data_IF_899566833657
#
_entry.id   IF_899566833657
#
_cell.length_a   1.000
_cell.length_b   1.000
_cell.length_c   1.000
_cell.angle_alpha   90.00
_cell.angle_beta   90.00
_cell.angle_gamma   90.00
#
_symmetry.space_group_name_H-M   'P 1'
#
loop_
_entity.id
_entity.type
_entity.pdbx_description
1 polymer ?
2 non-polymer ?
3 non-polymer ?
4 non-polymer ?
5 water ?
#
# COMPACT_ATOMS: atom_id res chain seq x y z
N UNK A 8 -2.21 -9.16 8.72
CA UNK A 8 -1.69 -7.82 8.28
C UNK A 8 -1.16 -7.06 9.48
N UNK A 9 -0.33 -6.04 9.23
CA UNK A 9 0.17 -5.24 10.33
C UNK A 9 -0.89 -4.33 10.92
N UNK A 10 -0.49 -3.61 11.98
CA UNK A 10 -1.36 -2.68 12.67
C UNK A 10 -2.31 -3.28 13.69
N UNK A 11 -2.20 -4.60 13.88
CA UNK A 11 -3.04 -5.37 14.80
C UNK A 11 -2.55 -5.22 16.24
N UNK A 12 -2.49 -3.99 16.72
CA UNK A 12 -2.01 -3.76 18.06
C UNK A 12 -2.86 -4.46 19.10
N UNK A 13 -4.13 -4.64 18.81
CA UNK A 13 -5.02 -5.30 19.76
C UNK A 13 -4.60 -6.76 19.93
N UNK A 14 -4.32 -7.43 18.82
CA UNK A 14 -3.93 -8.84 18.90
C UNK A 14 -2.53 -8.96 19.51
N UNK A 15 -1.65 -8.01 19.21
CA UNK A 15 -0.30 -8.05 19.78
C UNK A 15 -0.36 -7.87 21.29
N UNK A 16 -1.17 -6.92 21.71
CA UNK A 16 -1.39 -6.60 23.13
C UNK A 16 -2.03 -7.77 23.84
N UNK A 17 -2.90 -8.46 23.12
CA UNK A 17 -3.57 -9.63 23.67
C UNK A 17 -2.59 -10.76 23.97
N UNK A 18 -1.67 -11.02 23.05
CA UNK A 18 -0.67 -12.04 23.25
C UNK A 18 0.20 -11.73 24.48
N UNK A 19 0.39 -10.45 24.77
CA UNK A 19 1.25 -10.07 25.92
C UNK A 19 0.46 -9.91 27.19
N UNK A 20 -0.85 -9.82 27.07
CA UNK A 20 -1.67 -9.63 28.25
C UNK A 20 -1.68 -8.20 28.73
N UNK A 21 -1.52 -7.26 27.78
CA UNK A 21 -1.53 -5.84 28.09
C UNK A 21 -2.51 -5.07 27.18
N UNK A 22 -2.58 -3.75 27.36
CA UNK A 22 -3.49 -2.95 26.53
C UNK A 22 -2.74 -2.44 25.30
N UNK A 23 -3.40 -2.42 24.14
CA UNK A 23 -2.77 -1.95 22.91
C UNK A 23 -2.21 -0.53 23.02
N UNK A 24 -2.65 0.19 24.04
CA UNK A 24 -2.18 1.56 24.26
C UNK A 24 -0.71 1.61 24.68
N UNK A 25 -0.18 0.49 25.18
CA UNK A 25 1.21 0.44 25.61
C UNK A 25 2.18 0.01 24.54
N UNK A 26 1.69 -0.19 23.33
CA UNK A 26 2.57 -0.61 22.26
C UNK A 26 2.95 0.53 21.31
N UNK A 27 4.20 0.57 20.88
CA UNK A 27 4.69 1.55 19.90
C UNK A 27 4.63 0.71 18.60
N UNK A 28 3.72 1.05 17.71
CA UNK A 28 3.54 0.25 16.51
C UNK A 28 4.35 0.67 15.29
N UNK A 29 5.20 -0.24 14.81
CA UNK A 29 6.01 0.00 13.60
C UNK A 29 5.63 -1.03 12.53
N UNK A 30 4.43 -1.64 12.71
CA UNK A 30 3.98 -2.69 11.79
C UNK A 30 2.93 -2.20 10.79
N UNK A 31 2.45 -0.97 11.00
CA UNK A 31 1.45 -0.28 10.18
C UNK A 31 2.21 0.88 9.60
N UNK A 32 1.90 1.27 8.40
CA UNK A 32 2.72 2.32 7.83
C UNK A 32 1.89 3.54 7.59
N UNK A 33 1.51 4.23 8.67
CA UNK A 33 0.66 5.42 8.54
C UNK A 33 1.48 6.71 8.59
N UNK A 34 1.14 7.67 7.75
CA UNK A 34 1.87 8.96 7.73
C UNK A 34 1.93 9.51 9.16
N UNK A 35 3.15 9.75 9.70
CA UNK A 35 3.19 10.26 11.08
C UNK A 35 2.65 11.72 11.27
N UNK A 36 2.34 12.41 10.19
CA UNK A 36 1.79 13.76 10.30
C UNK A 36 0.39 13.69 10.92
N UNK A 37 -0.27 12.53 10.83
CA UNK A 37 -1.60 12.38 11.39
C UNK A 37 -2.65 12.83 10.38
N UNK A 38 -3.93 12.82 10.73
CA UNK A 38 -4.95 13.25 9.77
C UNK A 38 -4.87 14.75 9.60
N UNK A 39 -5.10 15.28 8.39
CA UNK A 39 -5.04 16.74 8.21
C UNK A 39 -5.95 17.46 9.22
N UNK A 40 -5.51 18.60 9.74
CA UNK A 40 -6.34 19.34 10.70
C UNK A 40 -7.68 19.72 10.08
N UNK A 41 -7.66 20.05 8.80
CA UNK A 41 -8.88 20.46 8.11
C UNK A 41 -9.88 19.29 8.04
N UNK A 42 -9.36 18.08 7.91
CA UNK A 42 -10.21 16.91 7.87
C UNK A 42 -10.86 16.73 9.20
N UNK A 43 -10.11 16.92 10.29
CA UNK A 43 -10.73 16.74 11.60
C UNK A 43 -11.84 17.78 11.87
N UNK A 44 -11.59 19.01 11.44
CA UNK A 44 -12.56 20.10 11.62
C UNK A 44 -13.85 19.76 10.88
N UNK A 45 -13.69 19.40 9.61
CA UNK A 45 -14.82 19.05 8.76
C UNK A 45 -15.62 17.90 9.34
N UNK A 46 -14.95 16.88 9.89
CA UNK A 46 -15.67 15.76 10.47
C UNK A 46 -16.47 16.22 11.69
N UNK A 47 -15.83 16.98 12.58
CA UNK A 47 -16.57 17.43 13.75
C UNK A 47 -17.76 18.31 13.35
N UNK A 48 -17.56 19.22 12.41
CA UNK A 48 -18.65 20.12 12.02
C UNK A 48 -19.77 19.55 11.14
N UNK A 49 -19.60 18.32 10.68
CA UNK A 49 -20.58 17.71 9.80
C UNK A 49 -21.03 16.35 10.28
N UNK A 50 -20.78 16.06 11.54
CA UNK A 50 -21.11 14.76 12.10
C UNK A 50 -22.58 14.36 11.87
N UNK A 51 -23.45 15.36 11.85
CA UNK A 51 -24.86 15.15 11.63
C UNK A 51 -25.17 14.44 10.29
N UNK A 52 -24.23 14.47 9.34
CA UNK A 52 -24.52 13.81 8.06
C UNK A 52 -24.72 12.30 8.23
N UNK A 53 -24.26 11.77 9.35
CA UNK A 53 -24.40 10.35 9.71
C UNK A 53 -25.87 9.91 9.78
N UNK A 54 -26.76 10.87 10.05
CA UNK A 54 -28.18 10.59 10.13
C UNK A 54 -28.87 10.31 8.80
N UNK A 55 -28.13 10.43 7.70
CA UNK A 55 -28.69 10.12 6.38
C UNK A 55 -27.75 9.19 5.64
N UNK A 56 -28.31 8.40 4.74
CA UNK A 56 -27.48 7.51 3.93
C UNK A 56 -26.48 8.33 3.10
N UNK A 57 -25.29 7.77 2.78
CA UNK A 57 -24.35 8.54 1.96
C UNK A 57 -25.03 8.65 0.58
N UNK A 58 -24.48 9.45 -0.32
CA UNK A 58 -25.01 9.54 -1.71
C UNK A 58 -24.62 8.22 -2.39
N UNK A 59 -25.60 7.37 -2.72
CA UNK A 59 -25.30 6.08 -3.34
C UNK A 59 -24.38 6.19 -4.56
N UNK A 60 -24.38 7.36 -5.20
CA UNK A 60 -23.54 7.61 -6.38
C UNK A 60 -22.24 8.38 -6.07
N UNK A 61 -22.08 8.82 -4.83
CA UNK A 61 -20.89 9.56 -4.41
C UNK A 61 -20.48 10.65 -5.39
N UNK A 62 -21.45 11.48 -5.78
CA UNK A 62 -21.15 12.55 -6.72
C UNK A 62 -20.05 13.53 -6.29
N UNK A 63 -20.17 14.09 -5.09
CA UNK A 63 -19.18 15.05 -4.60
C UNK A 63 -17.81 14.41 -4.43
N UNK A 64 -17.77 13.23 -3.81
CA UNK A 64 -16.48 12.56 -3.64
C UNK A 64 -15.82 12.30 -4.99
N UNK A 65 -16.55 11.72 -5.95
CA UNK A 65 -15.97 11.42 -7.22
C UNK A 65 -15.61 12.71 -7.98
N UNK A 66 -16.40 13.77 -7.83
CA UNK A 66 -16.01 15.02 -8.50
C UNK A 66 -14.67 15.51 -7.98
N UNK A 67 -14.46 15.41 -6.66
CA UNK A 67 -13.21 15.85 -6.03
C UNK A 67 -12.05 15.01 -6.48
N UNK A 68 -12.25 13.69 -6.56
CA UNK A 68 -11.19 12.83 -7.04
C UNK A 68 -10.87 13.11 -8.49
N UNK A 69 -11.91 13.36 -9.30
CA UNK A 69 -11.67 13.64 -10.71
C UNK A 69 -10.96 14.99 -10.87
N UNK A 70 -11.33 15.98 -10.06
CA UNK A 70 -10.66 17.28 -10.15
C UNK A 70 -9.19 17.09 -9.78
N UNK A 71 -8.94 16.25 -8.80
CA UNK A 71 -7.58 16.05 -8.33
C UNK A 71 -6.67 15.44 -9.39
N UNK A 72 -7.16 14.45 -10.13
CA UNK A 72 -6.34 13.81 -11.15
C UNK A 72 -6.57 14.39 -12.54
N UNK A 73 -7.46 15.37 -12.60
CA UNK A 73 -7.83 15.95 -13.90
C UNK A 73 -8.24 14.87 -14.90
N UNK A 74 -9.17 14.01 -14.51
CA UNK A 74 -9.65 12.99 -15.41
C UNK A 74 -11.20 13.00 -15.32
N UNK A 75 -11.90 12.38 -16.27
CA UNK A 75 -13.36 12.33 -16.27
C UNK A 75 -13.80 11.59 -14.99
N UNK A 76 -14.87 12.03 -14.34
CA UNK A 76 -15.34 11.38 -13.12
C UNK A 76 -15.76 9.94 -13.39
N UNK A 77 -16.13 9.69 -14.65
CA UNK A 77 -16.58 8.35 -15.04
C UNK A 77 -15.48 7.27 -14.93
N UNK A 78 -14.26 7.72 -14.78
CA UNK A 78 -13.15 6.79 -14.66
C UNK A 78 -12.86 6.37 -13.24
N UNK A 79 -13.59 6.91 -12.27
CA UNK A 79 -13.30 6.66 -10.87
C UNK A 79 -14.39 5.98 -10.06
N UNK A 80 -13.98 5.05 -9.19
CA UNK A 80 -14.93 4.37 -8.30
C UNK A 80 -14.27 4.25 -6.95
N UNK A 81 -14.78 5.02 -5.98
CA UNK A 81 -14.25 4.99 -4.63
C UNK A 81 -14.66 3.67 -4.00
N UNK A 82 -13.86 3.27 -3.01
CA UNK A 82 -14.09 2.06 -2.25
C UNK A 82 -13.90 2.21 -0.75
N UNK A 83 -14.47 1.28 0.00
CA UNK A 83 -14.42 1.23 1.48
C UNK A 83 -12.98 0.70 1.74
N UNK A 84 -12.01 1.61 1.57
CA UNK A 84 -10.60 1.27 1.66
C UNK A 84 -10.15 0.81 0.27
N UNK A 85 -8.87 0.98 -0.06
CA UNK A 85 -8.39 0.43 -1.36
C UNK A 85 -8.61 -1.11 -1.36
N UNK A 86 -8.70 -1.67 -0.16
CA UNK A 86 -8.94 -3.10 -0.01
C UNK A 86 -10.23 -3.45 -0.77
N UNK A 87 -11.27 -2.63 -0.62
CA UNK A 87 -12.50 -2.93 -1.36
C UNK A 87 -12.24 -2.83 -2.84
N UNK A 88 -11.46 -1.83 -3.27
CA UNK A 88 -11.21 -1.66 -4.70
C UNK A 88 -10.52 -2.90 -5.26
N UNK A 89 -9.64 -3.53 -4.46
CA UNK A 89 -8.94 -4.77 -4.92
C UNK A 89 -9.98 -5.87 -5.16
N UNK A 90 -10.93 -6.02 -4.23
CA UNK A 90 -11.96 -7.06 -4.43
C UNK A 90 -12.88 -6.70 -5.54
N UNK A 91 -13.14 -5.41 -5.72
CA UNK A 91 -14.03 -5.00 -6.82
C UNK A 91 -13.40 -5.30 -8.18
N UNK A 92 -12.10 -5.02 -8.30
CA UNK A 92 -11.46 -5.27 -9.59
C UNK A 92 -11.40 -6.76 -9.85
N UNK A 93 -11.10 -7.52 -8.80
CA UNK A 93 -11.06 -8.98 -9.00
C UNK A 93 -12.41 -9.55 -9.43
N UNK A 94 -13.49 -9.14 -8.77
CA UNK A 94 -14.80 -9.67 -9.09
C UNK A 94 -15.32 -9.09 -10.40
N UNK A 95 -14.94 -7.85 -10.73
CA UNK A 95 -15.37 -7.23 -11.97
C UNK A 95 -14.65 -7.71 -13.22
N UNK A 96 -13.37 -8.04 -13.12
CA UNK A 96 -12.64 -8.54 -14.29
C UNK A 96 -12.82 -10.08 -14.34
N UNK A 97 -13.06 -10.69 -13.18
CA UNK A 97 -13.27 -12.15 -13.14
C UNK A 97 -12.28 -12.92 -14.02
N UNK A 98 -10.98 -12.69 -13.79
CA UNK A 98 -9.97 -13.40 -14.59
C UNK A 98 -10.00 -14.90 -14.43
N UNK A 99 -9.74 -15.62 -15.53
CA UNK A 99 -9.62 -17.09 -15.49
C UNK A 99 -8.20 -17.49 -15.05
N UNK A 100 -7.21 -16.71 -15.54
CA UNK A 100 -5.79 -16.89 -15.24
C UNK A 100 -5.23 -15.51 -14.95
N UNK A 101 -4.53 -15.37 -13.83
CA UNK A 101 -3.95 -14.07 -13.50
C UNK A 101 -2.58 -14.30 -12.89
N UNK A 102 -1.69 -13.32 -13.05
CA UNK A 102 -0.36 -13.46 -12.48
C UNK A 102 -0.16 -12.40 -11.38
N UNK A 103 0.46 -12.83 -10.29
CA UNK A 103 0.82 -11.89 -9.21
C UNK A 103 2.32 -12.05 -9.05
N UNK A 104 2.92 -11.11 -8.34
CA UNK A 104 4.36 -11.14 -8.14
C UNK A 104 4.61 -11.27 -6.65
N UNK A 105 5.42 -12.23 -6.26
CA UNK A 105 5.69 -12.41 -4.82
C UNK A 105 7.19 -12.25 -4.55
N UNK A 106 7.58 -11.76 -3.36
CA UNK A 106 6.77 -11.34 -2.22
C UNK A 106 5.84 -10.17 -2.61
N UNK A 107 4.64 -10.12 -2.05
CA UNK A 107 3.76 -9.01 -2.40
C UNK A 107 2.64 -8.88 -1.41
N UNK A 108 1.63 -8.06 -1.73
CA UNK A 108 0.49 -7.84 -0.85
C UNK A 108 -0.49 -9.05 -0.94
N UNK A 109 -0.77 -9.69 0.19
CA UNK A 109 -1.62 -10.91 0.22
C UNK A 109 -3.07 -10.86 -0.25
N UNK A 110 -3.69 -9.68 -0.16
CA UNK A 110 -5.11 -9.57 -0.51
C UNK A 110 -5.37 -9.91 -2.00
N UNK A 111 -4.37 -9.78 -2.87
CA UNK A 111 -4.66 -10.10 -4.28
C UNK A 111 -4.94 -11.59 -4.41
N UNK A 112 -4.08 -12.40 -3.81
CA UNK A 112 -4.28 -13.84 -3.86
C UNK A 112 -5.60 -14.21 -3.21
N UNK A 113 -5.98 -13.52 -2.13
CA UNK A 113 -7.25 -13.87 -1.49
C UNK A 113 -8.43 -13.51 -2.36
N UNK A 114 -8.40 -12.31 -2.95
CA UNK A 114 -9.52 -11.89 -3.79
C UNK A 114 -9.66 -12.76 -5.04
N UNK A 115 -8.53 -13.13 -5.62
CA UNK A 115 -8.52 -13.95 -6.85
C UNK A 115 -9.00 -15.36 -6.56
N UNK A 116 -8.59 -15.87 -5.40
CA UNK A 116 -9.00 -17.22 -5.02
C UNK A 116 -10.51 -17.24 -4.87
N UNK A 117 -11.05 -16.23 -4.21
CA UNK A 117 -12.51 -16.15 -4.02
C UNK A 117 -13.25 -16.01 -5.33
N UNK A 118 -12.62 -15.38 -6.33
CA UNK A 118 -13.30 -15.23 -7.61
C UNK A 118 -13.06 -16.42 -8.55
N UNK A 119 -12.42 -17.48 -8.05
CA UNK A 119 -12.17 -18.68 -8.84
C UNK A 119 -11.17 -18.59 -9.99
N UNK A 120 -10.09 -17.87 -9.76
CA UNK A 120 -9.06 -17.65 -10.77
C UNK A 120 -7.84 -18.57 -10.58
N UNK A 121 -7.26 -19.06 -11.68
CA UNK A 121 -6.04 -19.86 -11.64
C UNK A 121 -4.92 -18.83 -11.41
N UNK A 122 -4.20 -18.94 -10.30
CA UNK A 122 -3.18 -17.93 -10.00
C UNK A 122 -1.76 -18.36 -10.37
N UNK A 123 -1.06 -17.57 -11.18
CA UNK A 123 0.33 -17.88 -11.50
C UNK A 123 1.20 -16.88 -10.74
N UNK A 124 2.28 -17.35 -10.15
CA UNK A 124 3.17 -16.47 -9.38
C UNK A 124 4.50 -16.21 -10.06
N UNK A 125 4.83 -14.94 -10.25
CA UNK A 125 6.13 -14.60 -10.81
C UNK A 125 6.94 -14.32 -9.55
N UNK A 126 8.04 -15.05 -9.38
CA UNK A 126 8.82 -14.92 -8.17
C UNK A 126 9.97 -13.92 -8.29
N UNK A 127 9.99 -12.91 -7.41
CA UNK A 127 11.12 -11.98 -7.33
C UNK A 127 12.23 -12.84 -6.68
N UNK A 128 13.50 -12.49 -6.89
CA UNK A 128 14.66 -13.27 -6.40
C UNK A 128 15.51 -12.57 -5.35
N UNK A 129 15.85 -13.27 -4.28
CA UNK A 129 16.69 -12.63 -3.27
C UNK A 129 18.00 -12.22 -3.94
N UNK A 130 18.49 -13.02 -4.89
CA UNK A 130 19.74 -12.68 -5.57
C UNK A 130 19.62 -11.37 -6.37
N UNK A 131 18.39 -10.92 -6.64
CA UNK A 131 18.18 -9.65 -7.37
C UNK A 131 17.86 -8.51 -6.41
N UNK A 132 18.05 -8.75 -5.11
CA UNK A 132 17.72 -7.74 -4.12
C UNK A 132 16.20 -7.53 -4.11
N UNK A 133 15.45 -8.54 -4.59
CA UNK A 133 13.96 -8.51 -4.70
C UNK A 133 13.48 -7.49 -5.73
N UNK A 134 14.39 -7.05 -6.60
CA UNK A 134 14.02 -6.09 -7.64
C UNK A 134 13.29 -6.78 -8.79
N UNK A 135 12.25 -6.11 -9.33
CA UNK A 135 11.56 -6.67 -10.48
C UNK A 135 12.47 -6.51 -11.71
N UNK A 136 12.71 -7.57 -12.44
CA UNK A 136 13.54 -7.46 -13.62
C UNK A 136 12.77 -7.68 -14.90
N UNK A 137 13.38 -7.35 -16.03
CA UNK A 137 12.72 -7.52 -17.33
C UNK A 137 12.44 -8.96 -17.72
N UNK A 138 12.96 -9.90 -16.92
CA UNK A 138 12.70 -11.32 -17.19
C UNK A 138 11.20 -11.60 -17.14
N UNK A 139 10.46 -10.75 -16.44
CA UNK A 139 9.01 -10.99 -16.32
C UNK A 139 8.34 -10.86 -17.70
N UNK A 140 8.87 -9.98 -18.55
CA UNK A 140 8.28 -9.79 -19.87
C UNK A 140 8.09 -11.09 -20.65
N UNK A 141 9.10 -11.95 -20.64
CA UNK A 141 8.96 -13.18 -21.39
C UNK A 141 7.96 -14.10 -20.73
N UNK A 142 7.77 -13.96 -19.43
CA UNK A 142 6.82 -14.83 -18.73
C UNK A 142 5.36 -14.45 -19.04
N UNK A 143 5.14 -13.29 -19.65
CA UNK A 143 3.77 -12.88 -19.95
C UNK A 143 3.30 -13.61 -21.18
N UNK A 144 2.15 -14.26 -21.08
CA UNK A 144 1.64 -15.04 -22.22
C UNK A 144 0.18 -14.68 -22.56
N UNK A 145 -0.23 -14.98 -23.80
CA UNK A 145 -1.59 -14.68 -24.27
C UNK A 145 -2.71 -15.28 -23.42
N UNK A 146 -2.46 -16.39 -22.72
CA UNK A 146 -3.54 -16.96 -21.93
C UNK A 146 -3.76 -16.22 -20.60
N UNK A 147 -2.89 -15.26 -20.26
CA UNK A 147 -3.10 -14.50 -19.03
C UNK A 147 -4.17 -13.44 -19.17
N UNK A 148 -5.07 -13.34 -18.18
CA UNK A 148 -6.13 -12.32 -18.30
C UNK A 148 -5.69 -11.02 -17.61
N UNK A 149 -4.98 -11.19 -16.51
CA UNK A 149 -4.53 -10.04 -15.70
C UNK A 149 -3.13 -10.23 -15.13
N UNK A 150 -2.46 -9.11 -14.89
CA UNK A 150 -1.16 -9.11 -14.22
C UNK A 150 -1.34 -8.02 -13.12
N UNK A 151 -1.02 -8.35 -11.87
CA UNK A 151 -1.11 -7.37 -10.79
C UNK A 151 0.29 -7.05 -10.28
N UNK A 152 0.62 -5.75 -10.20
CA UNK A 152 1.92 -5.28 -9.71
C UNK A 152 1.67 -4.28 -8.56
N UNK A 153 2.60 -4.17 -7.62
CA UNK A 153 2.44 -3.24 -6.50
C UNK A 153 3.55 -2.22 -6.77
N UNK A 154 3.20 -0.94 -6.87
CA UNK A 154 4.22 0.05 -7.18
C UNK A 154 4.08 1.25 -6.24
N UNK A 155 4.97 1.35 -5.21
CA UNK A 155 6.08 0.46 -4.86
C UNK A 155 5.57 -0.85 -4.23
N UNK A 156 6.45 -1.83 -4.16
CA UNK A 156 6.06 -3.14 -3.62
C UNK A 156 5.95 -3.14 -2.10
N UNK A 157 5.01 -3.94 -1.59
CA UNK A 157 4.80 -4.07 -0.15
C UNK A 157 5.08 -5.57 -0.08
N UNK A 158 6.03 -6.00 0.77
CA UNK A 158 6.84 -5.25 1.72
C UNK A 158 8.22 -4.69 1.38
N UNK A 159 8.71 -4.85 0.14
CA UNK A 159 10.07 -4.46 -0.12
C UNK A 159 10.33 -2.96 -0.22
N UNK A 160 9.30 -2.23 -0.63
CA UNK A 160 9.43 -0.79 -0.77
C UNK A 160 10.04 -0.32 -2.07
N UNK A 161 10.34 -1.28 -2.95
CA UNK A 161 11.02 -0.97 -4.22
C UNK A 161 10.03 -0.50 -5.28
N UNK A 162 10.44 0.53 -6.02
CA UNK A 162 9.58 1.07 -7.08
C UNK A 162 10.19 0.74 -8.45
N UNK A 163 9.53 -0.12 -9.24
CA UNK A 163 10.10 -0.44 -10.56
C UNK A 163 10.24 0.85 -11.41
N UNK A 164 11.35 0.95 -12.13
CA UNK A 164 11.61 2.10 -12.99
C UNK A 164 10.47 2.30 -14.01
N UNK A 165 10.13 3.55 -14.31
CA UNK A 165 9.05 3.78 -15.25
C UNK A 165 9.19 3.07 -16.59
N UNK A 166 10.41 2.96 -17.12
CA UNK A 166 10.61 2.29 -18.41
C UNK A 166 10.23 0.80 -18.41
N UNK A 167 10.48 0.15 -17.30
CA UNK A 167 10.15 -1.24 -17.17
C UNK A 167 8.63 -1.33 -17.08
N UNK A 168 8.00 -0.50 -16.25
CA UNK A 168 6.52 -0.51 -16.14
C UNK A 168 5.90 -0.24 -17.50
N UNK A 169 6.46 0.74 -18.23
CA UNK A 169 5.95 1.06 -19.56
C UNK A 169 6.08 -0.16 -20.50
N UNK A 170 7.20 -0.88 -20.44
CA UNK A 170 7.39 -2.04 -21.29
C UNK A 170 6.41 -3.15 -20.94
N UNK A 171 6.18 -3.33 -19.64
CA UNK A 171 5.21 -4.36 -19.22
C UNK A 171 3.82 -3.90 -19.70
N UNK A 172 3.50 -2.62 -19.47
CA UNK A 172 2.22 -2.09 -19.89
C UNK A 172 2.02 -2.32 -21.39
N UNK A 173 3.07 -2.13 -22.20
CA UNK A 173 2.90 -2.32 -23.67
C UNK A 173 2.77 -3.78 -24.08
N UNK A 174 3.52 -4.65 -23.41
CA UNK A 174 3.42 -6.05 -23.69
C UNK A 174 2.02 -6.53 -23.28
N UNK A 175 1.47 -6.04 -22.15
CA UNK A 175 0.12 -6.44 -21.74
C UNK A 175 -0.87 -5.96 -22.79
N UNK A 176 -0.64 -4.77 -23.32
CA UNK A 176 -1.58 -4.25 -24.32
C UNK A 176 -1.60 -5.16 -25.55
N UNK A 177 -0.43 -5.57 -26.02
CA UNK A 177 -0.36 -6.44 -27.19
C UNK A 177 -0.90 -7.83 -26.93
N UNK A 178 -0.76 -8.35 -25.70
CA UNK A 178 -1.24 -9.70 -25.39
C UNK A 178 -2.62 -9.68 -24.74
N UNK A 179 -3.27 -8.53 -24.79
CA UNK A 179 -4.63 -8.38 -24.25
C UNK A 179 -4.69 -8.83 -22.79
N UNK A 180 -3.77 -8.30 -21.97
CA UNK A 180 -3.74 -8.63 -20.54
C UNK A 180 -4.05 -7.37 -19.77
N UNK A 181 -4.94 -7.42 -18.77
CA UNK A 181 -5.18 -6.20 -17.98
C UNK A 181 -4.02 -6.04 -17.02
N UNK A 182 -3.54 -4.81 -16.85
CA UNK A 182 -2.44 -4.53 -15.91
C UNK A 182 -3.00 -3.70 -14.80
N UNK A 183 -2.97 -4.24 -13.58
CA UNK A 183 -3.48 -3.56 -12.39
C UNK A 183 -2.27 -3.11 -11.60
N UNK A 184 -2.21 -1.80 -11.32
CA UNK A 184 -1.09 -1.22 -10.56
C UNK A 184 -1.52 -0.73 -9.21
N UNK A 185 -0.96 -1.30 -8.15
CA UNK A 185 -1.37 -0.87 -6.83
C UNK A 185 -0.43 0.26 -6.37
N UNK A 186 -0.96 1.48 -6.43
CA UNK A 186 -0.21 2.68 -6.06
C UNK A 186 -0.56 3.20 -4.64
N UNK A 187 -0.88 2.29 -3.72
CA UNK A 187 -1.19 2.67 -2.36
C UNK A 187 -0.19 3.63 -1.72
N UNK A 188 1.08 3.44 -2.01
CA UNK A 188 2.13 4.30 -1.37
C UNK A 188 2.81 5.26 -2.33
N UNK A 189 2.31 5.35 -3.56
CA UNK A 189 2.99 6.18 -4.54
C UNK A 189 3.12 7.67 -4.17
N UNK A 190 2.14 8.21 -3.45
CA UNK A 190 2.23 9.64 -3.13
C UNK A 190 3.34 9.99 -2.11
N UNK A 191 3.92 8.98 -1.46
CA UNK A 191 5.02 9.27 -0.54
C UNK A 191 6.34 9.51 -1.28
N UNK A 192 6.43 8.98 -2.49
CA UNK A 192 7.67 9.06 -3.25
C UNK A 192 7.75 10.37 -4.01
N UNK A 193 8.75 11.20 -3.70
CA UNK A 193 8.85 12.48 -4.40
C UNK A 193 8.78 12.45 -5.91
N UNK A 194 7.88 13.29 -6.41
CA UNK A 194 7.69 13.49 -7.84
C UNK A 194 7.32 12.27 -8.67
N UNK A 195 6.68 11.28 -8.05
CA UNK A 195 6.25 10.10 -8.79
C UNK A 195 4.77 10.24 -9.12
N UNK A 196 4.45 10.34 -10.40
CA UNK A 196 3.04 10.57 -10.77
C UNK A 196 2.17 9.33 -10.89
N UNK A 197 2.82 8.18 -10.96
CA UNK A 197 2.07 6.93 -11.13
C UNK A 197 1.55 6.91 -12.55
N UNK A 198 0.58 6.04 -12.82
CA UNK A 198 0.04 5.88 -14.15
C UNK A 198 -1.29 6.54 -14.48
N UNK A 199 -1.91 7.20 -13.51
CA UNK A 199 -3.18 7.83 -13.82
C UNK A 199 -3.05 8.77 -15.03
N UNK A 200 -1.95 9.54 -15.10
CA UNK A 200 -1.78 10.46 -16.24
C UNK A 200 -1.73 9.75 -17.60
N UNK A 201 -1.48 8.45 -17.62
CA UNK A 201 -1.41 7.75 -18.89
C UNK A 201 -2.60 6.84 -19.24
N UNK A 202 -3.69 6.87 -18.46
CA UNK A 202 -4.82 6.01 -18.72
C UNK A 202 -5.63 6.32 -19.97
N UNK A 203 -5.63 7.57 -20.43
CA UNK A 203 -6.38 7.90 -21.63
C UNK A 203 -5.70 7.06 -22.70
N UNK A 204 -6.44 6.30 -23.49
CA UNK A 204 -5.78 5.48 -24.52
C UNK A 204 -5.07 4.21 -24.00
N UNK A 205 -5.19 3.92 -22.69
CA UNK A 205 -4.62 2.69 -22.16
C UNK A 205 -5.72 2.09 -21.27
N UNK A 206 -6.87 1.75 -21.85
CA UNK A 206 -7.98 1.18 -21.08
C UNK A 206 -7.72 -0.19 -20.42
N UNK A 207 -6.59 -0.82 -20.75
CA UNK A 207 -6.24 -2.11 -20.13
C UNK A 207 -5.51 -1.86 -18.79
N UNK A 208 -5.18 -0.60 -18.48
CA UNK A 208 -4.50 -0.31 -17.23
C UNK A 208 -5.44 0.12 -16.13
N UNK A 209 -5.28 -0.46 -14.93
CA UNK A 209 -6.13 -0.09 -13.82
C UNK A 209 -5.26 0.40 -12.67
N UNK A 210 -5.60 1.54 -12.06
CA UNK A 210 -4.80 2.02 -10.93
C UNK A 210 -5.60 2.03 -9.63
N UNK A 211 -5.00 1.50 -8.58
CA UNK A 211 -5.66 1.45 -7.26
C UNK A 211 -4.91 2.46 -6.38
N UNK A 212 -5.70 3.24 -5.63
CA UNK A 212 -5.14 4.24 -4.76
C UNK A 212 -5.74 4.10 -3.38
N UNK A 213 -5.03 4.59 -2.37
CA UNK A 213 -5.57 4.54 -1.04
C UNK A 213 -5.31 5.89 -0.36
N UNK A 214 -6.27 6.36 0.45
CA UNK A 214 -6.01 7.58 1.27
C UNK A 214 -5.55 7.15 2.66
N UNK A 215 -5.56 5.85 2.94
CA UNK A 215 -5.21 5.31 4.23
C UNK A 215 -3.85 5.68 4.82
N UNK A 216 -2.79 5.42 4.07
CA UNK A 216 -1.45 5.66 4.60
C UNK A 216 -1.07 7.11 4.46
N UNK A 217 -1.25 7.62 3.26
CA UNK A 217 -0.85 9.01 2.97
C UNK A 217 -1.53 10.09 3.75
N UNK A 218 -2.82 9.95 3.98
CA UNK A 218 -3.52 10.99 4.73
C UNK A 218 -3.85 10.56 6.16
N UNK A 219 -3.28 9.42 6.58
CA UNK A 219 -3.49 8.90 7.92
C UNK A 219 -4.92 8.77 8.39
N UNK A 220 -5.76 8.16 7.56
CA UNK A 220 -7.13 7.92 7.94
C UNK A 220 -7.51 6.43 7.78
N UNK A 221 -6.62 5.50 8.18
CA UNK A 221 -6.93 4.06 8.05
C UNK A 221 -8.22 3.63 8.71
N UNK A 222 -8.64 4.32 9.78
CA UNK A 222 -9.86 3.92 10.46
C UNK A 222 -11.15 4.34 9.76
N UNK A 223 -11.06 5.25 8.81
CA UNK A 223 -12.27 5.70 8.11
C UNK A 223 -12.56 4.85 6.88
N UNK A 224 -11.51 4.24 6.33
CA UNK A 224 -11.57 3.39 5.14
C UNK A 224 -11.90 4.08 3.81
N UNK A 225 -10.89 4.51 3.09
CA UNK A 225 -11.15 5.11 1.81
C UNK A 225 -10.03 4.90 0.79
N UNK A 226 -10.42 4.35 -0.36
CA UNK A 226 -9.49 4.15 -1.45
C UNK A 226 -10.27 4.32 -2.74
N UNK A 227 -9.64 4.12 -3.89
CA UNK A 227 -10.36 4.22 -5.17
C UNK A 227 -9.65 3.54 -6.32
N UNK A 228 -10.43 3.28 -7.36
CA UNK A 228 -9.95 2.60 -8.55
C UNK A 228 -10.09 3.58 -9.72
N UNK A 229 -9.14 3.58 -10.64
CA UNK A 229 -9.23 4.50 -11.80
C UNK A 229 -8.94 3.71 -13.06
N UNK A 230 -9.78 3.89 -14.08
CA UNK A 230 -9.61 3.17 -15.34
C UNK A 230 -10.46 3.88 -16.42
N UNK A 231 -9.98 3.87 -17.66
CA UNK A 231 -10.65 4.63 -18.72
C UNK A 231 -11.57 3.88 -19.63
N UNK A 232 -11.79 2.60 -19.33
CA UNK A 232 -12.68 1.75 -20.12
C UNK A 232 -14.12 2.00 -19.68
N UNK A 233 -14.94 2.55 -20.58
CA UNK A 233 -16.31 2.83 -20.21
C UNK A 233 -17.12 1.66 -19.69
N UNK A 234 -17.22 0.60 -20.48
CA UNK A 234 -18.00 -0.57 -20.12
C UNK A 234 -17.52 -1.28 -18.87
N UNK A 235 -16.20 -1.47 -18.77
CA UNK A 235 -15.63 -2.17 -17.62
C UNK A 235 -15.90 -1.41 -16.34
N UNK A 236 -15.74 -0.09 -16.35
CA UNK A 236 -15.97 0.69 -15.13
C UNK A 236 -17.46 0.67 -14.82
N UNK A 237 -18.31 0.60 -15.84
CA UNK A 237 -19.76 0.56 -15.57
C UNK A 237 -20.04 -0.74 -14.83
N UNK A 238 -19.34 -1.80 -15.22
CA UNK A 238 -19.50 -3.11 -14.59
C UNK A 238 -19.00 -3.08 -13.13
N UNK A 239 -17.92 -2.36 -12.90
CA UNK A 239 -17.38 -2.26 -11.57
C UNK A 239 -18.36 -1.58 -10.62
N UNK A 240 -19.06 -0.58 -11.12
CA UNK A 240 -20.01 0.12 -10.24
C UNK A 240 -21.13 -0.82 -9.82
N UNK A 241 -21.52 -1.73 -10.72
CA UNK A 241 -22.57 -2.71 -10.36
C UNK A 241 -22.07 -3.80 -9.42
N UNK A 242 -20.83 -4.23 -9.61
CA UNK A 242 -20.26 -5.26 -8.78
C UNK A 242 -20.04 -4.81 -7.32
N UNK A 243 -19.74 -3.53 -7.13
CA UNK A 243 -19.49 -3.02 -5.78
C UNK A 243 -20.78 -2.90 -4.97
N UNK A 244 -20.68 -3.23 -3.70
CA UNK A 244 -21.86 -3.17 -2.83
C UNK A 244 -22.40 -1.75 -2.63
N UNK A 245 -23.72 -1.58 -2.55
CA UNK A 245 -24.26 -0.22 -2.37
C UNK A 245 -23.93 0.40 -1.02
N UNK A 246 -23.73 1.72 -1.04
CA UNK A 246 -23.44 2.52 0.12
C UNK A 246 -22.19 2.04 0.84
N UNK A 247 -21.25 1.40 0.15
CA UNK A 247 -20.13 0.86 0.88
C UNK A 247 -19.15 1.86 1.46
N UNK A 248 -19.11 3.07 0.91
CA UNK A 248 -18.21 4.13 1.44
C UNK A 248 -19.02 4.91 2.49
N UNK A 249 -18.52 5.01 3.73
CA UNK A 249 -19.34 5.72 4.72
C UNK A 249 -19.30 7.22 4.49
N UNK A 250 -20.28 7.94 5.05
CA UNK A 250 -20.37 9.40 4.76
C UNK A 250 -19.19 10.22 5.24
N UNK A 251 -18.65 9.84 6.39
CA UNK A 251 -17.50 10.56 6.95
C UNK A 251 -16.25 10.33 6.09
N UNK A 252 -16.09 9.11 5.60
CA UNK A 252 -14.97 8.85 4.71
C UNK A 252 -15.08 9.72 3.48
N UNK A 253 -16.28 9.80 2.92
CA UNK A 253 -16.42 10.56 1.69
C UNK A 253 -16.08 12.03 1.95
N UNK A 254 -16.57 12.56 3.07
CA UNK A 254 -16.29 13.96 3.46
C UNK A 254 -14.76 14.14 3.68
N UNK A 255 -14.16 13.22 4.43
CA UNK A 255 -12.72 13.29 4.68
C UNK A 255 -11.94 13.31 3.39
N UNK A 256 -12.31 12.44 2.46
CA UNK A 256 -11.62 12.36 1.19
C UNK A 256 -11.58 13.70 0.46
N UNK A 257 -12.76 14.30 0.30
CA UNK A 257 -12.92 15.58 -0.37
C UNK A 257 -12.02 16.65 0.29
N UNK A 258 -12.09 16.76 1.62
CA UNK A 258 -11.30 17.77 2.35
C UNK A 258 -9.80 17.49 2.25
N UNK A 259 -9.40 16.25 2.45
CA UNK A 259 -7.99 15.90 2.39
C UNK A 259 -7.32 16.30 1.08
N UNK A 260 -8.01 16.11 -0.04
CA UNK A 260 -7.45 16.45 -1.32
C UNK A 260 -7.28 17.95 -1.43
N UNK A 261 -7.85 18.69 -0.49
CA UNK A 261 -7.74 20.15 -0.56
C UNK A 261 -6.53 20.73 0.16
N UNK A 262 -5.77 19.88 0.85
CA UNK A 262 -4.58 20.31 1.58
C UNK A 262 -3.40 20.44 0.61
N UNK A 263 -3.16 21.67 0.15
CA UNK A 263 -2.12 21.92 -0.82
C UNK A 263 -0.70 21.80 -0.30
N UNK A 264 -0.51 21.81 1.02
CA UNK A 264 0.85 21.70 1.55
C UNK A 264 1.22 20.28 1.98
N UNK A 265 0.19 19.45 2.16
CA UNK A 265 0.36 18.08 2.64
C UNK A 265 1.44 17.26 1.94
N UNK A 266 1.42 17.20 0.62
CA UNK A 266 2.43 16.39 -0.04
C UNK A 266 3.86 16.88 0.19
N UNK A 267 4.07 18.17 0.02
CA UNK A 267 5.42 18.69 0.18
C UNK A 267 5.94 18.40 1.59
N UNK A 268 5.08 18.59 2.58
CA UNK A 268 5.47 18.36 3.95
C UNK A 268 5.84 16.87 4.16
N UNK A 269 5.22 15.96 3.40
CA UNK A 269 5.52 14.53 3.55
C UNK A 269 6.84 14.22 2.88
N UNK A 270 7.05 14.77 1.68
CA UNK A 270 8.28 14.53 0.98
C UNK A 270 9.44 15.07 1.80
N UNK A 271 9.24 16.23 2.40
CA UNK A 271 10.30 16.85 3.21
C UNK A 271 10.68 15.97 4.40
N UNK A 272 9.67 15.49 5.10
CA UNK A 272 9.88 14.63 6.25
C UNK A 272 10.59 13.35 5.78
N UNK A 273 10.10 12.75 4.70
CA UNK A 273 10.69 11.52 4.23
C UNK A 273 12.14 11.74 3.80
N UNK A 274 12.40 12.87 3.14
CA UNK A 274 13.77 13.18 2.69
C UNK A 274 14.71 13.42 3.87
N UNK A 275 14.20 14.05 4.91
CA UNK A 275 15.02 14.37 6.09
C UNK A 275 15.09 13.24 7.09
N UNK A 276 14.04 13.11 7.89
CA UNK A 276 13.98 12.07 8.93
C UNK A 276 14.03 10.67 8.30
N UNK A 277 13.35 10.51 7.16
CA UNK A 277 13.34 9.20 6.51
C UNK A 277 14.74 8.77 6.13
N UNK A 278 15.52 9.70 5.60
CA UNK A 278 16.87 9.37 5.20
C UNK A 278 17.74 9.11 6.44
N UNK A 279 17.57 9.91 7.48
CA UNK A 279 18.38 9.69 8.67
C UNK A 279 18.08 8.33 9.29
N UNK A 280 16.79 7.97 9.26
CA UNK A 280 16.35 6.70 9.82
C UNK A 280 16.97 5.56 9.00
N UNK A 281 16.88 5.64 7.67
CA UNK A 281 17.43 4.59 6.83
C UNK A 281 18.93 4.49 7.09
N UNK A 282 19.61 5.60 7.20
CA UNK A 282 21.07 5.53 7.40
C UNK A 282 21.43 4.89 8.73
N UNK A 283 20.70 5.25 9.77
CA UNK A 283 20.94 4.70 11.09
C UNK A 283 20.72 3.20 11.05
N UNK A 284 19.69 2.74 10.34
CA UNK A 284 19.45 1.30 10.30
C UNK A 284 20.58 0.59 9.59
N UNK A 285 21.10 1.19 8.51
CA UNK A 285 22.17 0.54 7.76
C UNK A 285 23.43 0.41 8.59
N UNK A 286 23.52 1.20 9.67
CA UNK A 286 24.73 1.17 10.53
C UNK A 286 24.69 0.02 11.53
N UNK A 287 23.51 -0.57 11.74
CA UNK A 287 23.39 -1.68 12.69
C UNK A 287 24.02 -2.95 12.18
N UNK A 288 24.64 -3.72 13.10
CA UNK A 288 25.26 -4.97 12.67
C UNK A 288 24.21 -6.06 12.42
N UNK A 289 24.60 -7.03 11.62
CA UNK A 289 23.75 -8.18 11.35
C UNK A 289 22.42 -7.79 10.76
N UNK A 290 22.39 -6.67 10.03
CA UNK A 290 21.10 -6.24 9.47
C UNK A 290 21.21 -5.72 8.05
N UNK A 291 20.50 -6.34 7.11
CA UNK A 291 20.48 -5.84 5.75
C UNK A 291 19.18 -5.01 5.67
N UNK A 292 19.29 -3.83 5.09
CA UNK A 292 18.19 -2.88 4.94
C UNK A 292 18.01 -2.65 3.43
N UNK A 293 16.83 -2.92 2.89
CA UNK A 293 16.62 -2.76 1.46
C UNK A 293 16.24 -1.31 1.25
N UNK A 294 16.57 -0.73 0.08
CA UNK A 294 16.31 0.69 -0.21
C UNK A 294 14.86 1.06 -0.53
N UNK A 295 14.02 1.04 0.49
CA UNK A 295 12.61 1.35 0.28
C UNK A 295 12.42 2.80 -0.14
N UNK A 296 11.44 3.02 -0.99
CA UNK A 296 11.16 4.38 -1.48
C UNK A 296 10.06 5.16 -0.77
N UNK A 297 9.28 4.48 0.08
CA UNK A 297 8.20 5.16 0.78
C UNK A 297 8.39 5.09 2.28
N UNK A 298 7.29 5.08 3.04
CA UNK A 298 7.42 5.13 4.50
C UNK A 298 7.54 3.81 5.26
N UNK A 299 8.32 2.89 4.69
CA UNK A 299 8.62 1.61 5.37
C UNK A 299 9.89 1.00 4.79
N UNK A 300 10.53 0.12 5.56
CA UNK A 300 11.75 -0.50 5.08
C UNK A 300 11.73 -1.98 5.40
N UNK A 301 12.13 -2.78 4.44
CA UNK A 301 12.24 -4.24 4.62
C UNK A 301 13.64 -4.50 5.21
N UNK A 302 13.68 -5.30 6.26
CA UNK A 302 14.92 -5.63 6.97
C UNK A 302 15.16 -7.13 6.89
N UNK A 303 16.43 -7.55 6.84
CA UNK A 303 16.73 -8.98 6.86
C UNK A 303 17.77 -9.14 7.99
N UNK A 304 17.37 -9.86 9.01
CA UNK A 304 18.26 -10.09 10.14
C UNK A 304 19.19 -11.20 9.69
N UNK A 305 20.50 -10.95 9.82
CA UNK A 305 21.50 -11.92 9.39
C UNK A 305 21.71 -13.11 10.31
N UNK A 306 21.15 -13.05 11.51
CA UNK A 306 21.22 -14.18 12.43
C UNK A 306 19.80 -14.78 12.43
N UNK A 307 19.64 -15.94 11.80
CA UNK A 307 18.33 -16.61 11.75
C UNK A 307 17.81 -16.99 13.15
N UNK A 308 18.70 -17.15 14.12
CA UNK A 308 18.30 -17.53 15.48
C UNK A 308 17.80 -16.36 16.31
N UNK A 309 17.79 -15.18 15.73
CA UNK A 309 17.32 -14.01 16.46
C UNK A 309 15.91 -13.67 16.00
N UNK A 310 14.94 -13.80 16.91
CA UNK A 310 13.55 -13.45 16.60
C UNK A 310 13.35 -11.96 16.93
N UNK A 311 13.60 -11.09 15.93
CA UNK A 311 13.48 -9.64 16.16
C UNK A 311 12.12 -9.17 16.63
N UNK A 312 11.04 -9.76 16.09
CA UNK A 312 9.70 -9.35 16.49
C UNK A 312 9.48 -9.69 17.99
N UNK A 313 9.87 -10.88 18.39
CA UNK A 313 9.70 -11.26 19.81
C UNK A 313 10.53 -10.36 20.73
N UNK A 314 11.81 -10.19 20.41
CA UNK A 314 12.66 -9.34 21.24
C UNK A 314 12.12 -7.92 21.35
N UNK A 315 11.61 -7.36 20.24
CA UNK A 315 11.13 -6.00 20.34
C UNK A 315 9.80 -5.90 21.10
N UNK A 316 9.01 -6.96 21.08
CA UNK A 316 7.75 -6.95 21.80
C UNK A 316 7.99 -6.87 23.30
N UNK A 317 9.13 -7.39 23.76
CA UNK A 317 9.40 -7.33 25.18
C UNK A 317 9.57 -5.85 25.52
N UNK A 318 10.00 -5.05 24.55
CA UNK A 318 10.17 -3.63 24.79
C UNK A 318 8.89 -2.88 24.40
N UNK A 319 7.81 -3.65 24.17
CA UNK A 319 6.53 -3.07 23.78
C UNK A 319 6.62 -2.31 22.47
N UNK A 320 7.35 -2.87 21.52
CA UNK A 320 7.48 -2.26 20.19
C UNK A 320 7.11 -3.38 19.22
N UNK A 321 6.11 -3.10 18.38
CA UNK A 321 5.60 -4.08 17.41
C UNK A 321 6.17 -3.85 16.01
N UNK A 322 6.83 -4.85 15.44
CA UNK A 322 7.28 -4.71 14.05
C UNK A 322 6.55 -5.76 13.24
N UNK A 323 6.66 -5.69 11.92
CA UNK A 323 5.97 -6.69 11.10
C UNK A 323 6.91 -7.83 10.76
N UNK A 324 6.48 -9.06 10.98
CA UNK A 324 7.30 -10.20 10.60
C UNK A 324 6.85 -10.58 9.21
N UNK A 325 7.81 -10.84 8.31
CA UNK A 325 7.45 -11.22 6.94
C UNK A 325 7.67 -12.70 6.73
N UNK A 326 7.76 -13.45 7.81
CA UNK A 326 7.99 -14.90 7.73
C UNK A 326 7.00 -15.68 6.87
N UNK A 327 5.74 -15.27 6.87
CA UNK A 327 4.72 -16.00 6.13
C UNK A 327 4.39 -15.46 4.76
N UNK A 328 5.16 -14.47 4.30
CA UNK A 328 4.95 -13.93 2.96
C UNK A 328 5.56 -14.93 2.01
N UNK A 329 4.81 -15.37 1.00
CA UNK A 329 5.40 -16.32 0.05
C UNK A 329 6.66 -15.70 -0.57
N UNK A 330 7.77 -16.42 -0.55
CA UNK A 330 9.01 -15.89 -1.12
C UNK A 330 10.01 -15.41 -0.07
N UNK A 331 9.52 -15.01 1.11
CA UNK A 331 10.41 -14.55 2.18
C UNK A 331 10.51 -15.68 3.24
N UNK A 332 11.21 -15.40 4.34
CA UNK A 332 11.35 -16.36 5.44
C UNK A 332 11.50 -15.60 6.76
N UNK A 333 11.63 -16.33 7.87
CA UNK A 333 11.73 -15.70 9.19
C UNK A 333 12.84 -14.65 9.45
N UNK A 334 13.79 -14.49 8.55
CA UNK A 334 14.82 -13.47 8.78
C UNK A 334 14.30 -12.09 8.38
N UNK A 335 13.17 -12.08 7.66
CA UNK A 335 12.62 -10.81 7.16
C UNK A 335 11.57 -10.13 8.02
N UNK A 336 11.72 -8.81 8.15
CA UNK A 336 10.83 -7.98 8.93
C UNK A 336 10.59 -6.68 8.17
N UNK A 337 9.54 -5.96 8.55
CA UNK A 337 9.28 -4.67 7.88
C UNK A 337 8.97 -3.67 8.99
N UNK A 338 9.52 -2.46 8.90
CA UNK A 338 9.23 -1.44 9.90
C UNK A 338 8.78 -0.16 9.23
N UNK A 339 7.85 0.54 9.89
CA UNK A 339 7.37 1.80 9.37
C UNK A 339 8.46 2.85 9.58
N UNK A 340 8.32 3.99 8.91
CA UNK A 340 9.22 5.13 9.18
C UNK A 340 8.21 6.08 9.83
N UNK A 341 8.48 6.48 11.09
CA UNK A 341 7.53 7.37 11.78
C UNK A 341 8.18 8.67 12.23
N UNK A 342 7.83 9.18 13.41
CA UNK A 342 8.46 10.44 13.84
C UNK A 342 9.88 10.21 14.34
N UNK A 343 10.70 11.28 14.37
CA UNK A 343 12.08 11.10 14.84
C UNK A 343 12.17 10.44 16.21
N UNK A 344 11.31 10.86 17.13
CA UNK A 344 11.36 10.33 18.49
C UNK A 344 11.00 8.85 18.52
N UNK A 345 10.03 8.49 17.70
CA UNK A 345 9.58 7.10 17.64
C UNK A 345 10.62 6.27 16.97
N UNK A 346 11.22 6.82 15.91
CA UNK A 346 12.24 6.09 15.17
C UNK A 346 13.43 5.84 16.11
N UNK A 347 13.71 6.81 16.98
CA UNK A 347 14.83 6.65 17.90
C UNK A 347 14.61 5.51 18.87
N UNK A 348 13.38 5.32 19.34
CA UNK A 348 13.15 4.24 20.27
C UNK A 348 13.28 2.91 19.53
N UNK A 349 12.86 2.85 18.26
CA UNK A 349 12.99 1.60 17.52
C UNK A 349 14.48 1.30 17.32
N UNK A 350 15.24 2.32 16.92
CA UNK A 350 16.68 2.12 16.71
C UNK A 350 17.38 1.63 17.96
N UNK A 351 17.04 2.23 19.10
CA UNK A 351 17.66 1.86 20.38
C UNK A 351 17.38 0.39 20.67
N UNK A 352 16.15 -0.02 20.41
CA UNK A 352 15.74 -1.39 20.67
C UNK A 352 16.46 -2.34 19.74
N UNK A 353 16.54 -1.99 18.45
CA UNK A 353 17.24 -2.89 17.54
C UNK A 353 18.72 -2.93 17.90
N UNK A 354 19.28 -1.77 18.15
CA UNK A 354 20.69 -1.66 18.46
C UNK A 354 21.09 -2.53 19.67
N UNK A 355 20.24 -2.59 20.67
CA UNK A 355 20.54 -3.40 21.86
C UNK A 355 20.46 -4.88 21.55
N UNK A 356 19.54 -5.25 20.67
CA UNK A 356 19.41 -6.65 20.31
C UNK A 356 20.57 -7.15 19.44
N UNK A 357 20.98 -6.32 18.47
CA UNK A 357 21.96 -6.67 17.46
C UNK A 357 23.43 -6.44 17.73
N UNK A 358 23.74 -5.53 18.64
CA UNK A 358 25.14 -5.26 18.94
C UNK A 358 25.69 -6.32 19.92
N UNK A 359 26.98 -6.57 19.86
CA UNK A 359 27.56 -7.54 20.77
C UNK A 359 27.37 -9.00 20.40
N UNK A 360 26.99 -9.27 19.16
CA UNK A 360 26.81 -10.63 18.73
C UNK A 360 27.76 -11.03 17.59
N UNK A 361 28.37 -12.19 17.72
CA UNK A 361 29.27 -12.69 16.68
C UNK A 361 28.50 -13.12 15.42
N UNK A 362 29.17 -13.23 14.28
CA UNK A 362 28.49 -13.66 13.04
C UNK A 362 28.02 -15.08 13.24
#
# INVERSE_FOLDING_TARGET
>A
MALFNTAHGGNIREPATVLGISPDQLLDFSANINPLGMPVSVKRALIDNLDCIERYPDADYFHLHQALARHHQVPASWILAGNGETESIFTVASGLKPRRAMIVTPGFAEYGRALAQSGCEIRRWSLREADGWQLTDAILEALTPDLDCLFLCTPNNPTGLLPERPLLQAIADRCKSLNINLILDEAFIDFIPHETGFIPALKDNPHIWVLRSLTKFYAIPGLRLGYLVNSDDAAMARMRRQQMPWSVNALAALAGEVALQDSAWQQATWHWLREEGARFYQALCQLPLLTVYPGRANYLLLRCEREDIDLQRRLLTQRILIRSCANYPGLDSRYYRVAIRSAAQNERLLAALRNVLTGIAPAD
#
